data_IF_411512478954
#
_entry.id   IF_411512478954
#
_cell.length_a   1.000
_cell.length_b   1.000
_cell.length_c   1.000
_cell.angle_alpha   90.00
_cell.angle_beta   90.00
_cell.angle_gamma   90.00
#
_symmetry.space_group_name_H-M   'P 1'
#
loop_
_entity.id
_entity.type
_entity.pdbx_description
1 polymer ?
#
# COMPACT_ATOMS: atom_id res chain seq x y z
N UNK A 1 11.76 8.65 -8.49
CA UNK A 1 10.42 8.60 -7.65
C UNK A 1 9.61 7.28 -8.05
N UNK A 2 9.36 6.52 -7.06
CA UNK A 2 8.19 5.45 -7.81
C UNK A 2 6.83 5.45 -6.97
N UNK A 3 5.94 6.12 -8.00
CA UNK A 3 4.34 6.01 -8.01
C UNK A 3 3.73 4.68 -7.82
N UNK A 4 3.12 4.53 -6.33
CA UNK A 4 2.45 2.98 -6.20
C UNK A 4 1.21 3.57 -5.84
N UNK A 5 0.43 4.99 -5.41
CA UNK A 5 -0.84 5.36 -5.36
C UNK A 5 -1.63 5.25 -6.42
N UNK A 6 -2.65 5.18 -6.66
CA UNK A 6 -3.65 5.34 -7.62
C UNK A 6 -4.81 6.74 -7.14
N UNK A 7 -4.31 7.83 -7.08
CA UNK A 7 -5.53 8.76 -7.54
C UNK A 7 -6.24 8.55 -8.60
N UNK A 8 -7.01 9.07 -8.23
CA UNK A 8 -8.25 9.70 -9.59
C UNK A 8 -7.84 11.10 -10.53
N UNK A 9 -6.70 11.56 -10.03
CA UNK A 9 -6.04 12.98 -10.38
C UNK A 9 -4.77 12.69 -11.34
N UNK A 10 -4.32 13.53 -12.01
CA UNK A 10 -2.98 13.62 -12.91
C UNK A 10 -2.26 14.44 -11.90
N UNK A 11 -0.60 13.91 -11.73
CA UNK A 11 0.13 14.76 -11.42
C UNK A 11 1.14 15.81 -12.33
N UNK A 12 1.50 16.88 -12.20
CA UNK A 12 1.94 17.78 -12.88
C UNK A 12 3.57 17.57 -12.99
N UNK A 13 4.57 17.51 -13.31
CA UNK A 13 6.19 17.54 -13.54
C UNK A 13 6.52 18.76 -14.35
N UNK A 14 7.36 19.01 -13.60
CA UNK A 14 8.48 20.29 -14.13
C UNK A 14 9.29 19.93 -15.17
N UNK A 15 9.44 19.86 -16.30
CA UNK A 15 10.55 19.28 -17.34
C UNK A 15 11.72 20.12 -17.38
N UNK A 16 11.76 21.19 -17.21
CA UNK A 16 13.88 21.45 -16.62
C UNK A 16 14.13 20.82 -15.99
N UNK A 17 13.51 20.49 -14.82
CA UNK A 17 13.75 19.89 -13.08
C UNK A 17 13.91 18.32 -13.57
N UNK A 18 12.99 17.66 -14.33
CA UNK A 18 13.43 16.26 -14.83
C UNK A 18 14.37 16.15 -15.77
N UNK A 19 15.04 17.27 -16.25
CA UNK A 19 16.55 16.76 -17.21
C UNK A 19 17.51 17.59 -16.57
N UNK A 20 17.61 18.47 -15.81
CA UNK A 20 18.74 19.21 -15.65
C UNK A 20 18.68 18.12 -14.35
N UNK A 21 18.14 17.66 -13.46
CA UNK A 21 18.62 17.04 -12.21
C UNK A 21 18.35 15.47 -12.52
N UNK A 22 18.05 15.12 -13.61
CA UNK A 22 18.30 14.02 -13.97
C UNK A 22 17.44 12.95 -13.44
N UNK A 23 16.13 13.07 -12.81
CA UNK A 23 14.82 12.50 -12.20
C UNK A 23 14.47 11.72 -13.32
N UNK A 24 13.99 10.49 -12.31
CA UNK A 24 13.32 9.29 -13.47
C UNK A 24 12.36 8.87 -12.31
N UNK A 25 11.18 9.16 -12.83
CA UNK A 25 9.59 8.31 -12.31
C UNK A 25 9.49 7.25 -13.23
N UNK A 26 8.91 6.30 -12.55
CA UNK A 26 8.54 4.58 -12.56
C UNK A 26 7.22 4.41 -12.04
N UNK A 27 6.61 3.75 -12.82
CA UNK A 27 5.17 3.34 -12.07
C UNK A 27 5.53 1.93 -11.52
N UNK A 28 4.90 1.53 -10.21
CA UNK A 28 5.13 0.14 -9.50
C UNK A 28 3.90 -0.26 -9.44
N UNK A 29 3.46 -1.67 -9.70
CA UNK A 29 2.12 -2.09 -9.07
C UNK A 29 2.20 -3.62 -9.09
N UNK A 30 1.57 -3.89 -7.28
CA UNK A 30 1.95 -5.29 -6.94
C UNK A 30 3.96 -5.75 -7.38
N UNK A 31 3.57 -7.29 -7.67
CA UNK A 31 4.74 -7.69 -7.85
C UNK A 31 4.54 -9.35 -8.00
N UNK A 32 5.44 -9.92 -9.38
CA UNK A 32 5.02 -10.85 -9.13
C UNK A 32 5.46 -12.07 -8.31
N UNK A 33 5.08 -13.37 -8.97
CA UNK A 33 4.37 -14.70 -7.73
C UNK A 33 5.78 -14.64 -7.05
N UNK A 34 6.80 -14.71 -7.47
CA UNK A 34 8.35 -15.01 -6.91
C UNK A 34 8.67 -13.61 -5.81
N UNK A 35 8.21 -12.58 -6.15
CA UNK A 35 8.66 -11.25 -5.31
C UNK A 35 7.42 -11.44 -4.09
N UNK A 36 6.82 -11.84 -4.31
CA UNK A 36 5.32 -12.31 -3.37
C UNK A 36 6.18 -13.20 -2.25
N UNK A 37 7.20 -14.35 -2.85
CA UNK A 37 7.64 -15.20 -1.70
C UNK A 37 8.43 -14.84 -1.45
N UNK A 38 9.58 -13.82 -1.91
CA UNK A 38 10.41 -13.32 -1.31
C UNK A 38 10.23 -12.18 -0.11
N UNK A 39 8.99 -11.40 -0.28
CA UNK A 39 8.15 -10.74 0.51
C UNK A 39 7.67 -11.44 2.00
N UNK A 40 7.26 -12.47 1.79
CA UNK A 40 6.64 -13.19 3.18
C UNK A 40 7.86 -13.97 3.48
N UNK A 41 9.08 -14.44 2.65
CA UNK A 41 10.21 -14.74 3.20
C UNK A 41 10.85 -13.39 4.40
N UNK A 42 10.64 -12.44 3.99
CA UNK A 42 11.02 -11.56 4.95
C UNK A 42 9.66 -11.17 6.05
N UNK A 43 8.76 -11.56 5.91
CA UNK A 43 8.01 -11.07 6.88
C UNK A 43 8.09 -12.64 7.80
N UNK A 44 8.20 -13.50 7.29
CA UNK A 44 8.40 -14.79 7.97
C UNK A 44 10.07 -14.97 9.15
N UNK A 45 11.27 -14.27 8.59
CA UNK A 45 12.30 -14.13 9.05
C UNK A 45 12.02 -12.44 10.30
N UNK A 46 10.96 -12.21 10.41
CA UNK A 46 10.40 -11.30 11.52
C UNK A 46 11.21 -9.86 11.04
N UNK A 47 11.87 -9.61 9.75
CA UNK A 47 12.61 -8.43 9.28
C UNK A 47 11.45 -7.14 8.73
N UNK A 48 9.99 -7.58 8.49
CA UNK A 48 8.92 -6.75 8.46
C UNK A 48 7.65 -7.51 9.27
N UNK A 49 7.21 -6.66 10.06
CA UNK A 49 6.08 -6.70 10.87
C UNK A 49 4.79 -5.81 10.52
N UNK A 50 3.79 -6.28 9.55
CA UNK A 50 2.68 -5.39 9.42
C UNK A 50 2.21 -4.56 10.38
N UNK A 51 1.44 -3.47 11.02
CA UNK A 51 0.52 -3.34 11.73
C UNK A 51 -0.86 -3.67 11.03
N UNK A 52 -1.35 -4.21 12.33
CA UNK A 52 -2.74 -5.00 11.53
C UNK A 52 -3.70 -4.53 13.35
N UNK A 53 -5.23 -4.68 12.53
CA UNK A 53 -5.98 -4.52 13.69
C UNK A 53 -7.24 -5.64 13.09
N UNK A 54 -7.57 -6.64 13.76
CA UNK A 54 -8.32 -7.41 13.72
C UNK A 54 -9.85 -6.98 13.55
N UNK A 55 -11.07 -7.25 12.99
CA UNK A 55 -12.32 -7.06 12.80
C UNK A 55 -12.80 -8.29 12.41
N UNK A 56 -14.24 -8.28 13.00
CA UNK A 56 -15.59 -9.64 12.75
C UNK A 56 -15.67 -8.79 11.26
N UNK A 57 -16.96 -9.96 10.28
CA UNK A 57 -17.03 -9.56 9.06
C UNK A 57 -18.22 -8.58 9.01
N UNK A 58 -19.13 -8.31 10.63
CA UNK A 58 -20.16 -7.42 11.00
C UNK A 58 -19.84 -6.28 10.11
N UNK A 59 -18.33 -5.77 10.30
CA UNK A 59 -18.18 -4.68 11.06
C UNK A 59 -17.49 -3.30 9.29
N UNK A 60 -17.57 -4.21 8.21
CA UNK A 60 -16.76 -4.24 7.14
C UNK A 60 -17.31 -2.83 6.97
N UNK A 61 -18.61 -2.64 7.00
CA UNK A 61 -19.76 -1.12 6.33
C UNK A 61 -18.64 -0.21 7.28
N UNK A 62 -18.29 -0.22 8.55
CA UNK A 62 -17.76 0.66 9.68
C UNK A 62 -16.35 0.58 9.04
N UNK A 63 -15.84 -0.11 8.63
CA UNK A 63 -14.31 0.10 8.15
C UNK A 63 -14.31 0.62 6.64
N UNK A 64 -15.06 0.26 5.99
CA UNK A 64 -14.93 1.43 4.78
C UNK A 64 -15.09 2.95 5.24
N UNK A 65 -15.88 3.61 6.29
CA UNK A 65 -16.43 4.52 6.26
C UNK A 65 -15.16 4.89 7.03
N UNK A 66 -14.68 4.10 7.71
CA UNK A 66 -13.18 4.92 8.63
C UNK A 66 -12.02 5.34 7.55
N UNK A 67 -11.92 4.17 6.90
CA UNK A 67 -11.13 4.27 5.56
C UNK A 67 -10.98 5.70 4.63
N UNK A 68 -12.13 6.06 4.24
CA UNK A 68 -12.53 7.18 3.53
C UNK A 68 -12.22 8.64 4.27
N UNK A 69 -12.80 8.51 6.04
CA UNK A 69 -12.34 9.28 7.20
C UNK A 69 -10.70 9.46 7.16
N UNK A 70 -10.00 8.10 6.66
CA UNK A 70 -8.48 8.38 7.11
C UNK A 70 -7.86 7.74 8.43
N UNK A 71 -9.06 7.16 9.28
CA UNK A 71 -9.11 6.29 10.72
C UNK A 71 -8.20 5.52 10.89
N UNK A 72 -7.97 4.84 9.74
CA UNK A 72 -7.39 3.44 9.83
C UNK A 72 -5.88 3.46 9.90
N UNK A 73 -5.47 2.76 10.77
CA UNK A 73 -3.63 3.22 11.11
C UNK A 73 -3.50 2.00 10.62
N UNK A 74 -2.37 1.96 9.41
CA UNK A 74 -2.06 1.19 8.47
C UNK A 74 -3.11 -0.14 7.71
N UNK A 75 -3.87 -1.63 8.47
CA UNK A 75 -4.76 -2.29 7.75
C UNK A 75 -5.52 -2.83 9.01
N UNK A 76 -6.79 -2.87 8.55
CA UNK A 76 -7.81 -3.53 9.13
C UNK A 76 -7.74 -4.83 8.76
N UNK A 77 -7.97 -5.92 9.45
CA UNK A 77 -7.76 -7.32 8.82
C UNK A 77 -9.42 -8.29 9.15
N UNK A 78 -10.05 -8.37 8.26
CA UNK A 78 -10.99 -9.30 8.76
C UNK A 78 -10.73 -10.97 9.59
N UNK A 79 -11.37 -11.37 10.22
CA UNK A 79 -11.07 -12.64 10.97
C UNK A 79 -12.25 -13.42 10.63
N UNK A 80 -11.98 -14.42 10.16
CA UNK A 80 -12.92 -15.62 9.54
C UNK A 80 -12.40 -16.69 9.99
N UNK A 81 -12.00 -16.86 11.87
CA UNK A 81 -11.95 -18.47 12.47
C UNK A 81 -12.86 -18.23 13.88
N UNK A 82 -13.86 -17.85 12.43
CA UNK A 82 -15.60 -17.89 13.58
C UNK A 82 -16.17 -19.36 13.00
#
# INVERSE_FOLDING_TARGET
VVAVGLPTESMDLSIPRLVLDGIRVVGSLVGTREDLKEAFQFGAEGLVMPKTQLRPMEDVQDIFKEMEEGKINSRMVIDLRH
#
